data_IF_741961831318
#
_entry.id   IF_741961831318
#
_cell.length_a   1.000
_cell.length_b   1.000
_cell.length_c   1.000
_cell.angle_alpha   90.00
_cell.angle_beta   90.00
_cell.angle_gamma   90.00
#
_symmetry.space_group_name_H-M   'P 1'
#
loop_
_entity.id
_entity.type
_entity.pdbx_description
1 polymer ?
#
# COMPACT_ATOMS: atom_id res chain seq x y z
N UNK A 1 -24.57 1.22 -31.64
CA UNK A 1 -23.57 0.12 -31.04
C UNK A 1 -22.11 -0.07 -31.72
N UNK A 2 -21.23 0.54 -30.94
CA UNK A 2 -19.74 0.23 -31.38
C UNK A 2 -19.45 -0.81 -31.92
N UNK A 3 -19.86 -1.48 -32.73
CA UNK A 3 -19.06 -3.12 -32.83
C UNK A 3 -18.05 -2.37 -33.60
N UNK A 4 -16.36 -3.22 -32.20
CA UNK A 4 -15.47 -3.20 -32.89
C UNK A 4 -15.31 -4.10 -34.33
N UNK A 5 -14.55 -4.02 -35.27
CA UNK A 5 -14.35 -4.74 -36.58
C UNK A 5 -13.96 -6.66 -35.93
N UNK A 6 -14.55 -7.42 -36.27
CA UNK A 6 -14.10 -8.44 -35.99
C UNK A 6 -12.24 -8.80 -35.62
N UNK A 7 -11.59 -8.29 -36.90
CA UNK A 7 -10.08 -8.25 -37.20
C UNK A 7 -9.24 -7.33 -35.40
N UNK A 8 -9.86 -6.22 -35.64
CA UNK A 8 -9.20 -5.63 -35.00
C UNK A 8 -9.75 -5.81 -33.27
N UNK A 9 -10.25 -6.84 -33.13
CA UNK A 9 -10.69 -7.69 -31.82
C UNK A 9 -10.24 -8.79 -31.54
N UNK A 10 -9.70 -9.55 -32.69
CA UNK A 10 -8.87 -10.79 -32.62
C UNK A 10 -7.31 -10.35 -32.58
N UNK A 11 -6.69 -8.82 -33.14
CA UNK A 11 -5.97 -8.43 -32.87
C UNK A 11 -5.43 -7.85 -31.16
N UNK A 12 -6.38 -7.44 -31.01
CA UNK A 12 -6.68 -7.02 -29.32
C UNK A 12 -6.68 -8.72 -28.12
N UNK A 13 -7.27 -9.51 -28.80
CA UNK A 13 -7.13 -10.65 -28.23
C UNK A 13 -5.67 -11.07 -28.07
N UNK A 14 -5.48 -10.96 -29.33
CA UNK A 14 -3.55 -11.73 -29.37
C UNK A 14 -2.86 -11.07 -28.22
N UNK A 15 -3.15 -9.64 -28.52
CA UNK A 15 -2.44 -8.52 -27.74
C UNK A 15 -2.22 -8.75 -26.16
N UNK A 16 -3.34 -9.08 -25.73
CA UNK A 16 -4.01 -9.81 -24.04
C UNK A 16 -3.14 -10.68 -24.30
N UNK A 17 -3.17 -11.62 -24.69
CA UNK A 17 -2.65 -13.16 -24.48
C UNK A 17 -1.32 -13.29 -24.51
N UNK A 18 -0.55 -12.52 -25.19
CA UNK A 18 0.81 -12.18 -25.00
C UNK A 18 1.34 -11.77 -23.98
N UNK A 19 0.36 -10.72 -23.41
CA UNK A 19 1.00 -9.90 -22.64
C UNK A 19 0.77 -10.22 -21.11
N UNK A 20 -0.46 -11.07 -21.36
CA UNK A 20 -0.62 -12.14 -19.62
C UNK A 20 0.28 -12.77 -20.23
N UNK A 21 0.83 -13.84 -21.29
CA UNK A 21 1.88 -14.52 -21.01
C UNK A 21 3.34 -14.04 -20.57
N UNK A 22 3.56 -12.88 -21.16
CA UNK A 22 4.58 -12.50 -20.39
C UNK A 22 4.91 -11.90 -18.69
N UNK A 23 3.38 -11.50 -18.35
CA UNK A 23 2.98 -11.36 -16.78
C UNK A 23 3.39 -12.83 -15.89
N UNK A 24 2.61 -13.84 -16.90
CA UNK A 24 2.73 -15.10 -16.33
C UNK A 24 4.09 -16.05 -16.31
N UNK A 25 4.71 -15.81 -17.21
CA UNK A 25 6.11 -16.44 -17.07
C UNK A 25 7.30 -16.25 -16.32
N UNK A 26 7.30 -15.17 -15.39
CA UNK A 26 7.92 -15.20 -14.65
C UNK A 26 7.61 -16.26 -13.27
N UNK A 27 6.37 -15.75 -13.21
CA UNK A 27 6.10 -16.44 -12.02
C UNK A 27 6.18 -18.03 -12.06
N UNK A 28 5.36 -18.79 -13.43
CA UNK A 28 6.32 -20.05 -13.24
C UNK A 28 7.51 -20.32 -13.86
N UNK A 29 8.41 -19.43 -14.12
CA UNK A 29 10.15 -19.66 -13.87
C UNK A 29 10.24 -19.81 -12.41
N UNK A 30 9.92 -18.86 -11.69
CA UNK A 30 10.23 -18.94 -10.10
C UNK A 30 9.57 -20.12 -9.49
N UNK A 31 8.87 -20.84 -10.00
CA UNK A 31 8.57 -21.99 -9.40
C UNK A 31 9.17 -23.27 -9.82
N UNK A 32 9.65 -23.11 -11.21
CA UNK A 32 10.53 -24.15 -11.37
C UNK A 32 11.76 -23.95 -10.72
N UNK A 33 12.24 -22.77 -10.83
CA UNK A 33 13.28 -22.66 -10.19
C UNK A 33 13.24 -23.70 -8.61
N UNK A 34 12.48 -22.98 -7.89
CA UNK A 34 11.85 -23.56 -6.40
C UNK A 34 12.00 -25.45 -5.94
N UNK A 35 11.83 -25.79 -7.55
CA UNK A 35 11.44 -27.44 -7.08
C UNK A 35 13.06 -28.13 -8.21
N UNK A 36 13.65 -27.22 -8.27
CA UNK A 36 15.16 -27.21 -9.47
C UNK A 36 16.48 -27.86 -7.81
N UNK A 37 16.88 -28.49 -8.48
CA UNK A 37 18.38 -29.05 -7.43
C UNK A 37 19.06 -27.75 -7.40
N UNK A 38 20.13 -27.92 -6.53
CA UNK A 38 21.39 -26.89 -5.96
C UNK A 38 22.37 -27.32 -7.37
N UNK A 39 22.76 -28.62 -7.34
CA UNK A 39 23.64 -28.85 -8.35
C UNK A 39 23.07 -28.33 -9.97
N UNK A 40 21.46 -28.58 -10.21
CA UNK A 40 21.49 -28.52 -11.14
C UNK A 40 21.57 -27.29 -11.67
N UNK A 41 21.12 -26.06 -10.92
CA UNK A 41 21.25 -24.89 -11.02
C UNK A 41 22.59 -24.40 -11.13
N UNK A 42 23.55 -24.72 -9.92
CA UNK A 42 25.11 -24.26 -10.29
C UNK A 42 25.54 -24.81 -11.44
N UNK A 43 25.21 -26.00 -12.09
CA UNK A 43 25.98 -26.37 -13.49
C UNK A 43 25.49 -25.87 -14.49
N UNK A 44 23.64 -26.27 -15.10
CA UNK A 44 23.26 -25.58 -15.91
C UNK A 44 22.72 -24.17 -15.82
N UNK A 45 23.14 -23.52 -14.78
CA UNK A 45 22.30 -22.08 -14.53
C UNK A 45 20.68 -22.46 -14.52
N UNK A 46 19.71 -21.19 -14.73
CA UNK A 46 18.09 -21.11 -13.98
C UNK A 46 17.84 -21.57 -15.17
N UNK A 47 16.89 -22.92 -15.70
CA UNK A 47 16.58 -23.63 -16.27
C UNK A 47 14.69 -23.44 -16.72
N UNK A 48 13.83 -23.30 -17.45
CA UNK A 48 12.61 -23.54 -17.15
C UNK A 48 12.09 -25.10 -16.80
N UNK A 49 12.87 -26.11 -17.33
CA UNK A 49 12.79 -27.14 -16.97
C UNK A 49 13.81 -27.95 -16.04
N UNK A 50 14.24 -28.03 -15.02
CA UNK A 50 15.22 -28.62 -14.21
C UNK A 50 15.91 -29.78 -14.86
N UNK A 51 17.26 -29.94 -15.05
CA UNK A 51 17.43 -31.67 -14.95
C UNK A 51 17.05 -32.26 -14.04
N UNK A 52 16.92 -31.78 -12.58
CA UNK A 52 17.14 -32.64 -11.45
C UNK A 52 16.08 -32.04 -10.48
N UNK A 53 15.04 -32.63 -10.38
CA UNK A 53 13.82 -31.97 -9.36
C UNK A 53 14.13 -32.32 -7.97
N UNK A 54 14.02 -31.49 -7.03
CA UNK A 54 14.78 -31.66 -5.79
C UNK A 54 13.47 -30.92 -4.90
N UNK A 55 13.43 -31.48 -3.55
CA UNK A 55 12.57 -30.61 -2.78
C UNK A 55 13.25 -30.23 -1.08
N UNK A 56 14.54 -30.14 -1.69
CA UNK A 56 15.15 -29.61 -0.62
C UNK A 56 14.98 -27.80 -0.07
N UNK A 57 14.83 -27.46 -0.80
CA UNK A 57 14.36 -25.86 -0.72
C UNK A 57 13.57 -26.02 0.34
N UNK A 58 12.42 -26.57 -0.03
CA UNK A 58 10.82 -26.89 0.52
C UNK A 58 11.59 -27.58 2.01
N UNK A 59 12.42 -28.35 2.57
CA UNK A 59 12.59 -29.18 3.38
C UNK A 59 13.32 -27.70 4.15
N UNK A 60 14.16 -26.95 3.66
CA UNK A 60 14.88 -26.35 4.87
C UNK A 60 13.51 -25.12 5.28
N UNK A 61 12.44 -24.83 4.23
CA UNK A 61 11.55 -23.83 4.84
C UNK A 61 10.77 -24.72 5.61
N UNK A 62 10.16 -25.68 6.14
CA UNK A 62 10.08 -26.57 6.88
C UNK A 62 10.59 -26.26 8.05
N UNK A 63 11.75 -26.74 8.23
CA UNK A 63 12.73 -26.62 9.29
C UNK A 63 12.94 -25.24 10.18
N UNK A 64 12.88 -24.25 9.65
CA UNK A 64 13.03 -22.75 9.28
C UNK A 64 11.23 -22.35 9.91
N UNK A 65 10.10 -22.76 9.89
CA UNK A 65 8.84 -22.77 10.04
C UNK A 65 8.57 -21.48 10.77
N UNK A 66 9.60 -21.97 11.79
CA UNK A 66 9.07 -21.14 13.25
C UNK A 66 9.60 -19.50 12.78
N UNK A 67 10.80 -19.21 12.10
CA UNK A 67 11.22 -17.88 11.91
C UNK A 67 10.10 -17.16 10.91
N UNK A 68 9.75 -18.43 10.01
CA UNK A 68 8.96 -18.07 8.66
C UNK A 68 7.75 -17.37 9.16
N UNK A 69 7.20 -18.49 9.89
CA UNK A 69 5.99 -17.27 10.55
C UNK A 69 5.65 -16.83 11.41
N UNK A 70 6.78 -16.42 12.25
CA UNK A 70 6.88 -14.93 13.45
C UNK A 70 7.06 -13.83 12.20
N UNK A 71 8.00 -13.79 11.37
CA UNK A 71 7.73 -12.93 10.16
C UNK A 71 6.75 -12.66 9.19
N UNK A 72 5.85 -13.68 8.70
CA UNK A 72 4.53 -13.67 8.08
C UNK A 72 3.42 -13.12 9.57
N UNK A 73 3.59 -13.35 10.33
CA UNK A 73 2.80 -12.80 11.46
C UNK A 73 3.01 -11.07 11.26
N UNK A 74 4.15 -10.66 11.74
CA UNK A 74 4.51 -9.35 11.71
C UNK A 74 4.52 -8.83 10.90
N UNK A 75 4.72 -9.33 9.47
CA UNK A 75 4.13 -8.51 8.53
C UNK A 75 2.94 -7.97 8.13
N UNK A 76 1.49 -9.14 8.72
CA UNK A 76 0.58 -9.62 8.52
C UNK A 76 0.19 -8.18 9.52
N UNK A 77 0.71 -8.10 10.96
CA UNK A 77 0.28 -6.98 11.83
C UNK A 77 0.63 -5.55 11.23
N UNK A 78 1.66 -5.39 10.98
CA UNK A 78 2.35 -4.31 10.01
C UNK A 78 1.24 -3.66 9.11
N UNK A 79 0.77 -4.62 8.13
CA UNK A 79 -0.01 -4.71 7.00
C UNK A 79 -1.53 -4.28 7.67
N UNK A 80 -1.70 -4.93 8.33
CA UNK A 80 -3.41 -4.58 8.36
C UNK A 80 -3.33 -3.41 9.53
N UNK A 81 -2.40 -3.04 10.51
CA UNK A 81 -2.75 -1.85 11.49
C UNK A 81 -2.29 -1.04 10.90
N UNK A 82 -1.09 -0.96 10.26
CA UNK A 82 -0.95 0.24 9.43
C UNK A 82 -1.60 0.97 8.35
N UNK A 83 -2.53 -0.36 7.49
CA UNK A 83 -3.12 0.44 6.73
C UNK A 83 -4.76 1.35 7.26
N UNK A 84 -5.03 0.05 8.38
CA UNK A 84 -6.44 0.53 9.16
C UNK A 84 -5.74 2.45 9.87
N UNK A 85 -4.94 2.46 10.15
CA UNK A 85 -4.30 3.95 10.83
C UNK A 85 -4.52 4.61 9.79
N UNK A 86 -3.91 4.34 8.79
CA UNK A 86 -3.35 5.30 7.96
C UNK A 86 -4.14 5.50 6.88
N UNK A 87 -5.34 4.35 6.36
CA UNK A 87 -6.64 5.10 6.15
C UNK A 87 -7.64 5.99 7.06
N UNK A 88 -7.42 5.96 8.62
CA UNK A 88 -8.06 6.52 8.60
C UNK A 88 -7.51 8.00 8.93
N UNK A 89 -6.29 8.13 8.99
CA UNK A 89 -5.15 9.39 9.54
C UNK A 89 -5.90 10.36 8.00
N UNK A 90 -5.09 9.82 6.93
CA UNK A 90 -5.48 10.09 5.55
C UNK A 90 -6.49 11.22 4.89
N UNK A 91 -7.65 10.28 5.63
CA UNK A 91 -9.26 10.29 4.96
C UNK A 91 -9.87 11.61 6.09
N UNK A 92 -9.63 11.65 7.16
CA UNK A 92 -9.66 12.60 8.04
C UNK A 92 -9.35 13.98 7.93
N UNK A 93 -8.24 13.88 7.75
CA UNK A 93 -7.56 14.95 7.28
C UNK A 93 -7.69 15.51 5.77
N UNK A 94 -8.16 14.50 4.92
CA UNK A 94 -8.18 14.63 3.63
C UNK A 94 -9.75 15.18 3.72
N UNK A 95 -10.64 15.10 4.19
CA UNK A 95 -11.98 14.98 4.18
C UNK A 95 -12.18 17.14 5.51
N UNK A 96 -11.54 17.20 6.41
CA UNK A 96 -11.64 18.52 6.32
C UNK A 96 -10.34 19.69 5.63
N UNK A 97 -9.57 19.15 5.16
CA UNK A 97 -9.19 19.96 3.80
C UNK A 97 -10.02 20.11 2.55
N UNK A 98 -10.68 18.79 2.82
CA UNK A 98 -11.97 19.53 1.42
C UNK A 98 -13.13 20.39 1.52
N UNK A 99 -13.06 21.04 3.12
CA UNK A 99 -14.08 21.73 3.46
C UNK A 99 -14.11 23.32 2.80
N UNK A 100 -14.65 23.88 2.59
CA UNK A 100 -14.22 25.42 1.88
C UNK A 100 -14.20 26.42 2.87
N UNK A 101 -15.49 26.02 4.02
CA UNK A 101 -15.31 26.59 5.23
C UNK A 101 -14.44 26.75 6.49
N UNK A 102 -13.54 25.71 6.11
CA UNK A 102 -12.56 25.57 6.95
C UNK A 102 -11.27 26.55 6.74
N UNK A 103 -10.92 27.17 8.34
CA UNK A 103 -10.17 28.76 7.67
C UNK A 103 -8.68 28.17 8.26
N UNK A 104 -8.27 27.49 8.35
CA UNK A 104 -6.86 27.09 7.93
C UNK A 104 -6.51 26.29 6.78
N UNK A 105 -7.37 26.05 6.10
CA UNK A 105 -7.03 25.23 5.39
C UNK A 105 -6.18 25.38 4.31
N UNK A 106 -5.58 26.60 3.83
CA UNK A 106 -4.24 27.20 3.05
C UNK A 106 -3.34 26.77 3.99
N UNK A 107 -3.02 27.13 5.31
CA UNK A 107 -1.96 26.83 5.73
C UNK A 107 -1.64 25.29 5.69
N UNK A 108 -2.59 24.00 6.15
CA UNK A 108 -2.98 22.76 5.79
C UNK A 108 -2.54 22.38 4.62
N UNK A 109 -3.04 23.01 3.59
CA UNK A 109 -2.35 22.47 2.43
C UNK A 109 -1.17 22.66 2.07
N UNK A 110 -0.45 23.35 2.11
CA UNK A 110 0.90 23.95 2.38
C UNK A 110 1.81 22.77 3.06
N UNK A 111 1.62 22.44 4.50
CA UNK A 111 1.79 21.61 5.18
C UNK A 111 1.90 19.83 4.05
N UNK A 112 0.98 19.73 4.08
CA UNK A 112 0.55 18.23 3.74
C UNK A 112 1.51 18.53 2.16
N UNK A 113 1.70 19.77 1.45
CA UNK A 113 2.22 19.68 0.27
C UNK A 113 3.90 19.72 0.08
N UNK A 114 4.01 20.47 1.27
CA UNK A 114 5.52 20.18 1.11
C UNK A 114 6.63 18.97 1.37
N UNK A 115 6.24 18.38 1.87
CA UNK A 115 6.69 17.47 1.96
C UNK A 115 6.37 16.38 0.81
N UNK A 116 5.13 16.35 0.13
CA UNK A 116 4.86 15.21 -1.23
C UNK A 116 5.99 15.85 -2.10
N UNK A 117 6.76 17.24 -2.66
CA UNK A 117 7.57 17.65 -3.12
C UNK A 117 9.33 17.40 -3.01
N UNK A 118 9.17 17.77 -1.41
CA UNK A 118 10.08 17.71 -0.88
C UNK A 118 10.37 16.45 0.39
N UNK A 119 11.55 15.73 0.04
CA UNK A 119 11.69 15.04 1.30
C UNK A 119 13.17 15.26 2.26
N UNK A 120 13.21 14.92 3.55
CA UNK A 120 14.40 15.49 4.12
C UNK A 120 15.73 13.77 3.75
N UNK A 121 14.91 13.20 2.92
CA UNK A 121 16.10 12.36 2.88
C UNK A 121 15.85 10.73 3.70
N UNK A 122 16.79 9.85 3.55
CA UNK A 122 17.05 8.50 4.17
C UNK A 122 17.59 8.71 5.68
N UNK A 123 18.77 9.39 5.61
CA UNK A 123 19.29 10.03 7.01
C UNK A 123 18.69 10.58 8.00
N UNK A 124 17.92 12.08 7.37
CA UNK A 124 17.10 13.10 8.38
C UNK A 124 15.57 11.59 8.74
N UNK A 125 15.07 11.17 7.69
CA UNK A 125 14.06 10.28 8.57
C UNK A 125 14.64 9.19 9.53
N UNK A 126 15.84 8.79 9.16
CA UNK A 126 16.22 7.75 10.52
C UNK A 126 16.88 8.61 11.25
N UNK A 127 17.34 9.80 11.54
CA UNK A 127 17.94 10.29 13.29
C UNK A 127 15.88 10.84 13.82
N UNK A 128 15.49 11.20 12.92
CA UNK A 128 13.97 11.68 14.05
C UNK A 128 13.78 10.41 14.08
N UNK A 129 13.43 9.22 13.30
CA UNK A 129 12.62 7.84 14.16
C UNK A 129 13.17 7.26 15.37
N UNK A 130 14.61 7.30 14.93
CA UNK A 130 15.63 6.41 15.47
C UNK A 130 16.42 6.98 16.83
N UNK A 131 17.06 8.53 16.71
CA UNK A 131 17.15 8.80 17.36
C UNK A 131 16.44 9.83 18.87
N UNK A 132 15.31 10.70 17.36
CA UNK A 132 14.54 12.12 18.20
C UNK A 132 13.34 11.07 18.96
N UNK A 133 12.47 9.94 18.35
CA UNK A 133 11.57 9.02 18.77
C UNK A 133 12.01 8.14 19.59
N UNK A 134 12.92 7.35 18.96
CA UNK A 134 13.59 6.30 19.91
C UNK A 134 12.59 4.92 19.48
N UNK A 135 12.13 5.06 18.44
CA UNK A 135 11.31 4.21 18.10
C UNK A 135 12.03 2.74 17.51
N UNK A 136 13.51 2.42 17.54
CA UNK A 136 14.38 1.88 17.07
C UNK A 136 13.90 0.18 18.08
N UNK A 137 13.91 -1.18 16.71
CA UNK A 137 13.85 -2.29 17.55
C UNK A 137 12.11 -2.54 17.95
N UNK A 138 11.51 -1.63 17.49
CA UNK A 138 9.75 -1.50 17.76
C UNK A 138 8.89 -1.68 16.81
N UNK A 139 8.19 -2.45 16.75
CA UNK A 139 7.03 -2.31 15.40
C UNK A 139 5.94 -1.20 14.88
N UNK A 140 6.34 -0.07 15.98
CA UNK A 140 6.00 1.17 15.42
C UNK A 140 6.99 2.24 14.39
N UNK A 141 8.47 1.73 14.34
CA UNK A 141 9.21 2.35 13.46
C UNK A 141 9.25 1.81 11.90
N UNK A 142 7.85 0.94 11.92
CA UNK A 142 7.60 -0.02 10.80
C UNK A 142 6.18 0.61 10.41
N UNK A 143 5.22 0.99 11.34
CA UNK A 143 3.97 1.72 11.09
C UNK A 143 4.09 2.98 10.61
N UNK A 144 4.58 3.65 11.63
CA UNK A 144 4.54 5.52 11.69
C UNK A 144 5.06 5.93 10.49
N UNK A 145 6.02 5.98 9.95
CA UNK A 145 6.60 6.63 8.74
C UNK A 145 5.67 6.54 7.57
N UNK A 146 5.14 5.74 7.24
CA UNK A 146 3.83 5.40 6.28
C UNK A 146 2.73 5.90 6.38
N UNK A 147 2.15 5.94 7.64
CA UNK A 147 0.75 6.01 8.09
C UNK A 147 0.34 7.12 7.38
N UNK A 148 0.99 8.38 7.35
CA UNK A 148 0.45 9.32 6.70
C UNK A 148 1.43 9.76 5.58
N UNK A 149 0.47 9.52 4.12
CA UNK A 149 0.78 10.00 2.86
C UNK A 149 0.55 10.96 2.30
N UNK A 150 1.33 12.28 2.10
CA UNK A 150 0.88 13.11 1.32
C UNK A 150 0.20 13.30 0.23
N UNK A 151 0.53 12.22 -0.34
CA UNK A 151 -0.33 12.10 -1.62
C UNK A 151 -1.77 11.33 -1.12
N UNK A 152 -1.89 10.29 -0.78
CA UNK A 152 -3.13 10.02 -0.19
C UNK A 152 -4.31 10.86 0.19
N UNK A 153 -3.41 11.89 1.11
CA UNK A 153 -4.41 13.09 1.33
C UNK A 153 -4.87 14.20 0.33
N UNK A 154 -4.21 14.18 -0.82
CA UNK A 154 -4.33 14.73 -1.98
C UNK A 154 -5.54 13.96 -2.42
N UNK A 155 -5.35 12.76 -2.75
CA UNK A 155 -6.60 11.86 -3.22
C UNK A 155 -7.81 12.00 -2.20
N UNK A 156 -7.71 12.01 -1.20
CA UNK A 156 -8.69 11.70 -0.18
C UNK A 156 -9.23 12.75 0.09
N UNK A 157 -8.41 14.25 -0.45
CA UNK A 157 -9.28 15.47 -0.58
C UNK A 157 -9.94 15.80 -1.64
N UNK A 158 -9.52 15.62 -3.05
CA UNK A 158 -10.48 15.35 -4.06
C UNK A 158 -10.95 14.86 -4.27
N UNK A 159 -11.16 13.69 -4.01
CA UNK A 159 -12.84 12.47 -3.60
C UNK A 159 -13.71 13.51 -3.16
N UNK A 160 -13.60 13.64 -1.68
CA UNK A 160 -14.73 14.11 -1.03
C UNK A 160 -14.79 15.66 -1.67
N UNK A 161 -14.08 16.36 -2.08
CA UNK A 161 -14.46 17.49 -2.52
C UNK A 161 -15.18 17.31 -4.08
N UNK A 162 -15.09 16.39 -4.88
CA UNK A 162 -16.08 16.27 -5.88
C UNK A 162 -17.20 15.83 -6.17
N UNK A 163 -16.97 14.43 -5.19
CA UNK A 163 -17.92 13.50 -4.70
C UNK A 163 -19.13 13.55 -3.67
N UNK A 164 -18.49 14.65 -3.07
CA UNK A 164 -19.57 15.13 -1.66
C UNK A 164 -20.46 17.01 -1.98
N UNK A 165 -21.52 17.01 -2.47
CA UNK A 165 -21.88 18.27 -2.50
C UNK A 165 -21.98 18.67 -1.34
N UNK A 166 -21.76 19.94 -1.19
CA UNK A 166 -21.61 20.92 0.06
C UNK A 166 -23.37 21.18 0.80
N UNK A 167 -24.28 21.01 -0.15
CA UNK A 167 -25.68 20.75 0.28
C UNK A 167 -25.82 19.68 1.15
N UNK A 168 -25.48 18.61 0.97
CA UNK A 168 -25.71 17.71 1.83
C UNK A 168 -25.38 17.29 3.18
N UNK A 169 -24.10 18.56 2.79
CA UNK A 169 -23.38 18.95 4.51
C UNK A 169 -24.32 19.97 5.38
N UNK A 170 -24.54 20.94 4.40
CA UNK A 170 -25.65 21.97 4.83
C UNK A 170 -26.63 21.36 5.14
N UNK A 171 -27.47 21.03 4.67
CA UNK A 171 -28.90 20.01 5.22
C UNK A 171 -28.78 19.43 6.56
N UNK A 172 -27.60 18.63 7.05
CA UNK A 172 -27.27 17.92 7.65
C UNK A 172 -27.21 18.56 9.11
N UNK A 173 -26.37 19.60 8.76
CA UNK A 173 -25.98 20.78 9.74
C UNK A 173 -27.39 21.56 10.27
N UNK A 174 -28.24 22.04 9.10
CA UNK A 174 -29.62 22.68 9.77
C UNK A 174 -30.25 21.54 10.63
N UNK A 175 -30.42 20.00 10.25
CA UNK A 175 -30.88 19.18 11.44
C UNK A 175 -30.11 18.95 12.42
N UNK A 176 -29.08 20.07 12.82
CA UNK A 176 -28.48 19.94 14.10
C UNK A 176 -27.36 18.65 14.36
N UNK A 177 -27.07 18.07 12.96
CA UNK A 177 -26.13 17.14 13.20
C UNK A 177 -24.55 17.53 13.39
N UNK A 178 -23.85 16.81 14.32
CA UNK A 178 -22.29 17.66 14.59
C UNK A 178 -21.74 16.81 13.67
N UNK A 179 -20.24 17.35 13.14
CA UNK A 179 -19.33 17.36 12.80
C UNK A 179 -18.74 15.92 12.52
N UNK A 180 -19.01 15.35 14.00
CA UNK A 180 -18.39 13.87 13.76
C UNK A 180 -19.55 12.89 13.42
N UNK A 181 -20.79 13.70 13.06
CA UNK A 181 -22.04 12.49 13.52
C UNK A 181 -21.91 12.30 11.36
N UNK A 182 -21.65 13.63 10.83
CA UNK A 182 -21.95 14.38 9.68
C UNK A 182 -21.26 13.36 9.00
N UNK A 183 -19.56 13.30 9.15
CA UNK A 183 -18.44 12.31 8.79
C UNK A 183 -18.95 11.07 9.07
N UNK A 184 -19.23 10.42 9.87
CA UNK A 184 -19.60 9.39 10.54
C UNK A 184 -20.63 8.38 9.65
N UNK A 185 -21.74 9.01 9.49
CA UNK A 185 -23.18 8.81 9.16
C UNK A 185 -23.34 8.73 7.91
N UNK A 186 -23.08 9.96 7.29
CA UNK A 186 -23.11 10.74 5.91
C UNK A 186 -21.91 10.33 5.02
N UNK A 187 -20.00 10.81 5.23
CA UNK A 187 -19.42 11.20 4.54
C UNK A 187 -18.85 9.57 4.22
N UNK A 188 -18.36 8.97 5.59
CA UNK A 188 -17.70 7.74 5.71
C UNK A 188 -18.76 6.73 4.63
N UNK A 189 -19.49 6.41 4.75
CA UNK A 189 -20.81 5.86 3.59
C UNK A 189 -20.36 5.82 2.45
N UNK A 190 -20.47 6.87 1.97
CA UNK A 190 -20.37 7.85 0.58
C UNK A 190 -19.19 7.56 -0.12
N UNK A 191 -17.96 7.29 1.09
CA UNK A 191 -16.88 7.26 0.88
C UNK A 191 -15.94 5.92 0.55
N UNK A 192 -16.55 5.12 0.94
CA UNK A 192 -15.72 3.81 0.60
C UNK A 192 -14.79 3.23 -0.96
N UNK A 193 -15.51 3.71 -2.17
CA UNK A 193 -14.42 4.13 -2.96
C UNK A 193 -12.83 4.19 -2.92
N UNK A 194 -13.22 5.33 -2.10
CA UNK A 194 -11.77 6.17 -1.71
C UNK A 194 -11.12 5.82 -0.59
N UNK A 195 -11.79 4.95 -0.01
CA UNK A 195 -11.40 3.85 1.16
C UNK A 195 -10.79 2.69 0.90
N UNK A 196 -11.39 2.33 -0.30
CA UNK A 196 -10.77 0.96 -0.84
C UNK A 196 -9.31 1.58 -1.53
N UNK A 197 -9.28 2.49 -2.28
CA UNK A 197 -8.14 3.06 -2.88
C UNK A 197 -7.08 3.02 -2.15
N UNK A 198 -6.91 4.01 -1.56
CA UNK A 198 -6.52 4.45 0.43
C UNK A 198 -5.71 3.20 0.67
N UNK A 199 -6.98 1.87 0.80
CA UNK A 199 -6.28 0.63 1.52
C UNK A 199 -5.44 0.04 0.68
N UNK A 200 -6.04 -0.09 -0.16
CA UNK A 200 -5.15 -0.69 -1.28
C UNK A 200 -3.37 -0.21 -1.66
N UNK A 201 -3.51 1.42 -1.62
CA UNK A 201 -2.35 1.27 -1.83
C UNK A 201 -1.13 1.55 -0.33
N UNK A 202 -1.78 1.61 0.87
CA UNK A 202 -1.58 1.29 1.69
C UNK A 202 -0.92 -0.20 2.02
N UNK A 203 -1.53 -1.11 1.82
CA UNK A 203 -1.63 -2.61 1.71
C UNK A 203 -0.30 -2.95 1.05
N UNK A 204 -0.26 -2.23 -0.31
CA UNK A 204 0.90 -2.62 -1.15
C UNK A 204 2.35 -2.43 -0.41
N UNK A 205 1.79 -0.49 -0.14
CA UNK A 205 3.00 -0.13 0.64
C UNK A 205 4.23 -0.88 1.63
N UNK A 206 3.07 -1.30 2.72
CA UNK A 206 3.71 -2.13 3.96
C UNK A 206 3.92 -3.27 3.42
N UNK A 207 2.82 -4.37 2.75
CA UNK A 207 3.38 -5.51 2.54
C UNK A 207 4.76 -5.46 1.94
N UNK A 208 5.01 -5.06 1.13
CA UNK A 208 6.28 -5.15 0.62
C UNK A 208 7.75 -3.80 0.69
N UNK A 209 7.21 -3.55 2.23
CA UNK A 209 8.60 -2.87 2.67
C UNK A 209 9.55 -3.65 4.01
N UNK A 210 10.58 -3.93 2.62
CA UNK A 210 11.38 -4.61 3.49
C UNK A 210 12.51 -3.52 4.26
N UNK A 211 12.74 -2.64 3.19
CA UNK A 211 13.72 -1.49 3.58
C UNK A 211 13.75 -1.12 5.38
N UNK A 212 12.28 -0.51 5.64
CA UNK A 212 12.36 0.25 7.26
C UNK A 212 12.60 -1.16 8.29
N UNK A 213 12.48 -2.18 7.87
CA UNK A 213 13.11 -3.36 8.93
C UNK A 213 14.50 -3.38 8.67
N UNK A 214 14.87 -3.58 7.67
CA UNK A 214 16.48 -3.56 7.52
C UNK A 214 17.20 -2.52 8.34
N UNK A 215 16.39 -1.13 8.15
CA UNK A 215 16.83 -0.41 8.64
C UNK A 215 17.12 0.29 10.29
N UNK A 216 15.73 0.09 10.42
CA UNK A 216 15.59 0.46 12.20
C UNK A 216 15.79 -0.87 13.10
N UNK A 217 15.58 -2.05 12.56
CA UNK A 217 15.32 -3.33 13.37
C UNK A 217 17.10 -3.76 13.45
N UNK A 218 17.85 -3.73 14.65
CA UNK A 218 19.07 -4.25 14.70
C UNK A 218 19.27 -5.34 15.64
N UNK A 219 18.50 -5.61 16.65
CA UNK A 219 18.27 -6.48 17.32
C UNK A 219 17.78 -7.74 17.29
N UNK A 220 18.41 -8.85 16.83
CA UNK A 220 18.30 -10.27 16.90
C UNK A 220 17.62 -10.81 18.32
#
# INVERSE_FOLDING_TARGET
MNQIKPVTNALFNVLFAVLSFICLFPVVYVVMISVSSEESIRLNGYALIPETFSNSAYMFLWNERGTIAHALLISIIVTVIGTVLGVLLTTSMGYVLSRPQYRLRGFFNWVVFIPMIFNGGMVANYVVVANMLHLNDTIWCLILPLAVSSFNVIISKTFFRTTIPDSIIESAKIDGASQLTIFSRIVVPISKPVFATIGLFLTFGYWNDWFQSSLYISKN
#
